data_IF_028312922777
#
_entry.id   IF_028312922777
#
_cell.length_a   1.000
_cell.length_b   1.000
_cell.length_c   1.000
_cell.angle_alpha   90.00
_cell.angle_beta   90.00
_cell.angle_gamma   90.00
#
_symmetry.space_group_name_H-M   'P 1'
#
loop_
_entity.id
_entity.type
_entity.pdbx_description
1 polymer ?
#
# COMPACT_ATOMS: atom_id res chain seq x y z
N UNK A 1 6.34 -2.46 -31.52
CA UNK A 1 5.69 -2.78 -32.87
C UNK A 1 7.39 -2.22 -34.27
N UNK A 2 7.27 -3.07 -35.22
CA UNK A 2 7.83 -2.87 -36.12
C UNK A 2 7.12 -1.79 -37.27
N UNK A 3 7.63 -0.83 -38.44
CA UNK A 3 7.07 -0.29 -38.52
C UNK A 3 6.04 -0.51 -39.95
N UNK A 4 6.35 -1.63 -40.50
CA UNK A 4 5.72 -2.55 -41.49
C UNK A 4 4.48 -2.99 -40.89
N UNK A 5 4.34 -2.80 -39.57
CA UNK A 5 3.59 -3.39 -38.89
C UNK A 5 1.76 -1.96 -38.26
N UNK A 6 2.96 -1.16 -38.83
CA UNK A 6 2.23 -0.02 -37.90
C UNK A 6 1.08 0.87 -39.22
N UNK A 7 1.90 0.55 -40.64
CA UNK A 7 1.61 0.84 -42.01
C UNK A 7 0.21 -0.08 -42.04
N UNK A 8 0.50 -1.66 -41.60
CA UNK A 8 -1.07 -2.28 -41.64
C UNK A 8 -2.33 -1.79 -40.70
N UNK A 9 -1.81 -1.47 -39.18
CA UNK A 9 -2.49 -1.19 -38.74
C UNK A 9 -3.68 0.22 -39.37
N UNK A 10 -2.44 1.29 -39.32
CA UNK A 10 -3.09 2.36 -40.19
C UNK A 10 -4.58 1.99 -41.42
N UNK A 11 -4.26 1.35 -42.21
CA UNK A 11 -4.67 0.75 -43.19
C UNK A 11 -5.96 0.47 -42.30
N UNK A 12 -6.02 -0.87 -41.42
CA UNK A 12 -7.06 -2.01 -41.24
C UNK A 12 -7.15 -0.81 -39.98
N UNK A 13 -7.27 0.37 -39.63
CA UNK A 13 -8.34 0.87 -38.60
C UNK A 13 -9.82 0.59 -37.88
N UNK A 14 -10.43 0.59 -39.09
CA UNK A 14 -11.70 0.29 -38.96
C UNK A 14 -12.07 -0.87 -38.99
N UNK A 15 -11.53 -2.29 -39.16
CA UNK A 15 -11.51 -3.47 -39.18
C UNK A 15 -11.60 -3.94 -37.75
N UNK A 16 -10.18 -3.01 -37.15
CA UNK A 16 -9.78 -3.28 -36.04
C UNK A 16 -10.47 -2.46 -34.64
N UNK A 17 -10.79 -1.38 -34.82
CA UNK A 17 -11.79 -0.45 -34.19
C UNK A 17 -12.98 0.03 -33.85
N UNK A 18 -13.48 -0.83 -35.53
CA UNK A 18 -14.98 -0.19 -35.74
C UNK A 18 -14.83 1.50 -35.83
N UNK A 19 -16.38 1.60 -35.77
CA UNK A 19 -16.22 2.79 -35.67
C UNK A 19 -15.55 4.31 -34.83
N UNK A 20 -14.51 3.43 -33.74
CA UNK A 20 -13.68 4.34 -33.13
C UNK A 20 -12.71 4.15 -34.00
N UNK A 21 -12.12 4.68 -35.32
CA UNK A 21 -10.89 5.26 -35.96
C UNK A 21 -9.85 6.22 -35.40
N UNK A 22 -10.23 7.10 -34.92
CA UNK A 22 -10.10 7.79 -34.37
C UNK A 22 -8.66 7.68 -33.08
N UNK A 23 -7.96 8.72 -32.33
CA UNK A 23 -7.04 8.54 -30.96
C UNK A 23 -8.39 8.64 -30.33
N UNK A 24 -9.57 9.48 -30.17
CA UNK A 24 -10.50 9.31 -29.04
C UNK A 24 -11.62 8.60 -29.60
N UNK A 25 -12.69 8.07 -28.38
CA UNK A 25 -13.19 6.91 -28.73
C UNK A 25 -14.66 7.06 -27.81
N UNK A 26 -15.70 7.25 -28.01
CA UNK A 26 -17.00 7.93 -27.07
C UNK A 26 -17.45 5.93 -27.04
N UNK A 27 -17.33 5.22 -25.43
CA UNK A 27 -17.20 4.46 -24.92
C UNK A 27 -18.24 4.06 -23.18
N UNK A 28 -19.07 3.14 -23.59
CA UNK A 28 -19.99 3.15 -22.50
C UNK A 28 -18.71 3.18 -21.02
N UNK A 29 -18.82 3.76 -19.85
CA UNK A 29 -18.78 3.57 -18.64
C UNK A 29 -18.31 1.97 -18.70
N UNK A 30 -19.67 0.96 -18.62
CA UNK A 30 -19.46 -0.35 -18.25
C UNK A 30 -18.75 -1.10 -19.32
N UNK A 31 -19.15 -0.63 -20.84
CA UNK A 31 -18.17 -1.35 -21.57
C UNK A 31 -16.32 -1.42 -21.33
N UNK A 32 -16.31 0.17 -20.74
CA UNK A 32 -14.64 0.26 -20.56
C UNK A 32 -14.26 -0.82 -19.67
N UNK A 33 -15.03 -0.40 -18.22
CA UNK A 33 -14.51 -1.23 -16.79
C UNK A 33 -14.82 -2.87 -17.25
N UNK A 34 -16.06 -3.07 -17.73
CA UNK A 34 -16.59 -4.27 -17.50
C UNK A 34 -16.97 -5.41 -18.99
N UNK A 35 -17.89 -4.88 -19.73
CA UNK A 35 -18.59 -5.29 -20.95
C UNK A 35 -17.58 -5.97 -21.80
N UNK A 36 -16.63 -5.08 -22.13
CA UNK A 36 -15.61 -4.68 -23.37
C UNK A 36 -15.79 -3.82 -24.10
N UNK A 37 -14.78 -3.50 -24.94
CA UNK A 37 -15.11 -2.52 -26.38
C UNK A 37 -14.80 -3.98 -27.18
N UNK A 38 -15.68 -3.72 -28.47
CA UNK A 38 -15.37 -4.60 -29.14
C UNK A 38 -14.19 -4.36 -29.98
N UNK A 39 -12.97 -5.37 -30.28
CA UNK A 39 -12.16 -5.30 -31.16
C UNK A 39 -12.43 -6.43 -32.24
N UNK A 40 -11.74 -5.99 -33.39
CA UNK A 40 -11.79 -7.08 -34.80
C UNK A 40 -12.98 -7.84 -35.05
N UNK A 41 -14.18 -6.94 -34.71
CA UNK A 41 -15.24 -8.37 -35.21
C UNK A 41 -15.44 -8.00 -36.39
N UNK A 42 -14.89 -7.31 -37.52
CA UNK A 42 -15.28 -7.50 -38.77
C UNK A 42 -13.86 -7.53 -39.95
N UNK A 43 -12.51 -7.85 -39.11
CA UNK A 43 -11.74 -8.32 -39.89
C UNK A 43 -11.25 -9.24 -41.14
N UNK A 44 -11.46 -7.94 -42.28
CA UNK A 44 -11.09 -8.43 -43.34
C UNK A 44 -10.01 -8.27 -44.19
N UNK A 45 -9.43 -8.53 -44.95
CA UNK A 45 -8.06 -8.44 -45.93
C UNK A 45 -6.49 -7.97 -44.83
N UNK A 46 -6.34 -6.42 -44.79
CA UNK A 46 -5.31 -6.15 -44.04
C UNK A 46 -5.37 -6.15 -42.64
N UNK A 47 -6.84 -5.81 -42.33
CA UNK A 47 -7.05 -6.08 -40.89
C UNK A 47 -7.20 -6.95 -40.37
N UNK A 48 -6.83 -8.00 -40.92
CA UNK A 48 -6.90 -9.77 -40.67
C UNK A 48 -5.49 -10.12 -40.27
N UNK A 49 -4.62 -9.31 -40.82
CA UNK A 49 -3.31 -9.72 -40.27
C UNK A 49 -3.37 -8.88 -38.77
N UNK A 50 -3.31 -7.85 -38.49
CA UNK A 50 -3.40 -7.16 -37.74
C UNK A 50 -4.33 -7.47 -36.44
N UNK A 51 -5.78 -7.77 -36.29
CA UNK A 51 -6.37 -8.78 -35.73
C UNK A 51 -5.40 -10.15 -35.30
N UNK A 52 -4.88 -10.75 -36.00
CA UNK A 52 -3.94 -12.02 -35.85
C UNK A 52 -2.97 -11.71 -34.75
N UNK A 53 -2.63 -10.93 -35.16
CA UNK A 53 -1.18 -9.99 -33.75
C UNK A 53 -1.90 -10.09 -32.87
N UNK A 54 -3.46 -9.10 -32.52
CA UNK A 54 -3.52 -8.58 -31.17
C UNK A 54 -3.86 -9.79 -30.52
N UNK A 55 -4.60 -10.46 -31.61
CA UNK A 55 -5.39 -12.30 -30.97
C UNK A 55 -4.22 -13.31 -30.22
N UNK A 56 -2.75 -12.90 -30.74
CA UNK A 56 -1.51 -13.91 -30.42
C UNK A 56 -1.08 -13.07 -29.19
N UNK A 57 -1.43 -11.95 -28.76
CA UNK A 57 -1.10 -10.95 -27.56
C UNK A 57 -2.25 -10.87 -26.39
N UNK A 58 -3.68 -11.29 -26.61
CA UNK A 58 -4.71 -11.60 -26.01
C UNK A 58 -4.51 -12.47 -24.91
N UNK A 59 -3.95 -13.95 -25.29
CA UNK A 59 -3.60 -14.93 -24.26
C UNK A 59 -2.64 -14.78 -23.32
N UNK A 60 -1.74 -13.34 -23.38
CA UNK A 60 -0.65 -12.47 -22.64
C UNK A 60 -1.60 -11.60 -21.57
N UNK A 61 -2.46 -11.42 -21.62
CA UNK A 61 -3.10 -9.71 -21.23
C UNK A 61 -4.24 -10.41 -20.54
N UNK A 62 -4.24 -10.20 -19.74
CA UNK A 62 -5.67 -10.15 -18.71
C UNK A 62 -6.65 -9.22 -19.35
N UNK A 63 -6.63 -8.32 -19.75
CA UNK A 63 -7.34 -7.27 -20.20
C UNK A 63 -8.05 -7.27 -21.49
N UNK A 64 -7.69 -8.72 -22.30
CA UNK A 64 -8.20 -8.94 -23.36
C UNK A 64 -8.88 -10.64 -23.42
N UNK A 65 -9.97 -10.35 -24.02
CA UNK A 65 -10.47 -11.57 -23.86
C UNK A 65 -11.09 -12.28 -25.10
N UNK A 66 -9.88 -13.16 -25.69
CA UNK A 66 -11.09 -13.88 -27.38
C UNK A 66 -12.42 -14.45 -26.83
N UNK A 67 -12.81 -14.11 -28.35
CA UNK A 67 -14.27 -14.38 -28.23
C UNK A 67 -14.85 -15.99 -28.90
N UNK A 68 -16.01 -15.85 -29.25
CA UNK A 68 -15.97 -17.24 -29.93
C UNK A 68 -15.86 -17.36 -31.40
N UNK A 69 -16.60 -15.76 -31.67
CA UNK A 69 -16.32 -15.87 -33.13
C UNK A 69 -14.86 -14.73 -33.67
N UNK A 70 -13.77 -15.07 -33.06
CA UNK A 70 -12.88 -14.63 -33.28
C UNK A 70 -12.14 -12.93 -33.30
N UNK A 71 -13.72 -12.42 -32.35
CA UNK A 71 -13.59 -11.03 -32.35
C UNK A 71 -12.44 -11.35 -30.83
N UNK A 72 -11.94 -9.31 -30.07
CA UNK A 72 -12.10 -9.33 -28.74
C UNK A 72 -12.43 -8.78 -28.17
N UNK A 73 -12.68 -8.63 -27.21
CA UNK A 73 -12.69 -7.72 -26.02
C UNK A 73 -12.10 -7.39 -25.48
N UNK A 74 -11.78 -5.73 -25.04
CA UNK A 74 -11.40 -5.09 -24.33
C UNK A 74 -11.55 -4.36 -23.17
N UNK A 75 -11.64 -4.72 -21.73
CA UNK A 75 -12.22 -4.27 -20.42
C UNK A 75 -11.05 -4.55 -19.24
N UNK A 76 -11.12 -2.94 -18.71
CA UNK A 76 -10.36 -2.59 -17.12
C UNK A 76 -10.53 -3.71 -16.33
N UNK A 77 -11.22 -4.00 -15.94
CA UNK A 77 -11.77 -4.94 -14.67
C UNK A 77 -12.58 -6.36 -14.92
N UNK A 78 -12.92 -7.00 -16.33
CA UNK A 78 -13.96 -8.14 -16.06
C UNK A 78 -12.93 -8.87 -15.58
N UNK A 79 -11.65 -9.12 -15.75
CA UNK A 79 -10.67 -10.28 -15.39
C UNK A 79 -10.70 -10.17 -14.12
N UNK A 80 -11.20 -9.77 -12.83
CA UNK A 80 -11.35 -9.25 -11.39
C UNK A 80 -12.75 -9.59 -11.17
N UNK A 81 -13.59 -8.86 -12.00
CA UNK A 81 -14.96 -9.71 -11.76
C UNK A 81 -15.47 -11.27 -11.32
N UNK A 82 -15.24 -11.36 -9.87
CA UNK A 82 -16.04 -12.60 -9.32
C UNK A 82 -14.73 -13.54 -9.51
N UNK A 83 -13.30 -13.50 -9.85
CA UNK A 83 -12.64 -14.11 -9.57
C UNK A 83 -11.31 -13.54 -8.11
N UNK A 84 -10.89 -14.92 -7.88
CA UNK A 84 -9.88 -15.21 -6.56
C UNK A 84 -8.77 -14.37 -6.92
N UNK A 85 -8.55 -13.33 -5.96
CA UNK A 85 -7.20 -12.69 -6.33
C UNK A 85 -6.46 -13.82 -5.96
N UNK A 86 -4.88 -13.42 -5.90
CA UNK A 86 -3.28 -14.15 -5.39
C UNK A 86 -3.28 -14.14 -3.97
N UNK A 87 -2.94 -15.16 -3.68
CA UNK A 87 -2.93 -16.09 -2.39
C UNK A 87 -1.40 -15.50 -1.41
N UNK A 88 -2.13 -14.93 -0.22
CA UNK A 88 -1.06 -14.17 0.84
C UNK A 88 -0.39 -15.02 2.14
N UNK A 89 0.79 -15.62 1.95
CA UNK A 89 1.21 -15.60 3.50
C UNK A 89 1.64 -14.97 4.10
N UNK A 90 1.07 -14.76 5.20
CA UNK A 90 1.15 -14.10 6.26
C UNK A 90 1.00 -14.41 7.34
N UNK A 91 1.98 -13.78 8.68
CA UNK A 91 2.30 -14.09 9.82
C UNK A 91 0.87 -13.55 10.62
N UNK A 92 0.72 -14.40 11.53
CA UNK A 92 -0.15 -14.42 12.91
C UNK A 92 0.34 -13.78 14.25
N UNK A 93 1.66 -13.34 14.14
CA UNK A 93 1.94 -12.45 15.33
C UNK A 93 2.29 -12.96 16.52
N UNK A 94 1.80 -14.24 16.34
CA UNK A 94 2.40 -14.96 17.80
C UNK A 94 3.27 -15.40 18.58
N UNK A 95 4.51 -15.12 17.66
CA UNK A 95 6.02 -15.59 18.02
C UNK A 95 6.47 -13.81 18.25
N UNK A 96 6.14 -13.02 17.71
CA UNK A 96 6.46 -11.92 17.79
C UNK A 96 5.01 -10.85 17.43
N UNK A 97 4.41 -9.93 18.07
CA UNK A 97 3.33 -9.18 17.97
C UNK A 97 3.55 -8.20 16.10
N UNK A 98 4.89 -7.59 16.64
CA UNK A 98 5.66 -7.03 15.63
C UNK A 98 5.57 -7.65 13.75
N UNK A 99 5.06 -8.97 14.31
CA UNK A 99 5.10 -9.42 12.65
C UNK A 99 3.77 -9.74 12.19
N UNK A 100 2.44 -9.10 13.15
CA UNK A 100 1.23 -9.16 12.94
C UNK A 100 0.88 -8.90 11.66
N UNK A 101 0.39 -9.74 10.58
CA UNK A 101 -0.08 -9.56 9.36
C UNK A 101 1.07 -8.80 8.18
N UNK A 102 2.26 -9.45 8.45
CA UNK A 102 3.64 -8.81 8.05
C UNK A 102 3.06 -10.02 6.38
N UNK A 103 3.39 -9.62 5.19
CA UNK A 103 3.27 -10.59 4.44
C UNK A 103 4.82 -11.16 4.40
N UNK A 104 4.87 -12.80 4.09
CA UNK A 104 5.94 -13.40 3.93
C UNK A 104 6.33 -13.86 2.95
N UNK A 105 5.02 -13.50 1.52
CA UNK A 105 5.11 -14.53 0.95
C UNK A 105 3.25 -13.98 -0.01
N UNK A 106 3.65 -13.69 -1.70
CA UNK A 106 2.99 -13.17 -2.90
C UNK A 106 3.08 -13.71 -3.50
N UNK A 107 1.68 -14.63 -3.73
CA UNK A 107 1.87 -15.87 -4.68
C UNK A 107 3.04 -17.01 -5.13
N UNK A 108 3.05 -17.28 -3.51
CA UNK A 108 4.18 -18.76 -3.45
C UNK A 108 5.82 -17.50 -3.66
N UNK A 109 5.87 -16.53 -3.72
CA UNK A 109 7.02 -15.67 -3.86
C UNK A 109 8.02 -15.12 -2.87
N UNK A 110 8.66 -15.08 -2.78
CA UNK A 110 9.67 -13.86 -1.48
C UNK A 110 9.60 -12.73 -2.06
N UNK A 111 9.81 -12.10 -3.09
CA UNK A 111 10.07 -10.69 -4.02
C UNK A 111 9.26 -10.42 -5.04
N UNK A 112 8.52 -9.66 -5.50
CA UNK A 112 8.17 -9.35 -6.84
C UNK A 112 8.87 -9.63 -7.76
N UNK A 113 8.32 -9.35 -9.27
CA UNK A 113 9.46 -9.18 -10.46
C UNK A 113 8.82 -8.76 -11.53
N UNK A 114 8.32 -7.78 -11.04
CA UNK A 114 8.08 -6.26 -11.92
C UNK A 114 9.09 -5.44 -12.31
N UNK A 115 9.76 -5.17 -11.28
CA UNK A 115 11.10 -4.45 -11.56
C UNK A 115 12.03 -4.63 -11.80
N UNK A 116 13.07 -3.71 -12.56
CA UNK A 116 14.40 -4.36 -13.02
C UNK A 116 15.28 -4.15 -11.82
N UNK A 117 16.26 -5.03 -11.66
CA UNK A 117 17.31 -5.59 -10.54
C UNK A 117 18.29 -4.40 -11.08
N UNK A 118 19.10 -4.13 -10.13
CA UNK A 118 20.36 -3.59 -10.18
C UNK A 118 21.04 -3.87 -11.74
N UNK A 119 22.04 -2.82 -12.24
CA UNK A 119 23.04 -3.21 -12.98
C UNK A 119 23.65 -4.55 -12.91
N UNK A 120 24.69 -4.74 -11.90
CA UNK A 120 25.05 -6.32 -11.67
C UNK A 120 24.44 -7.18 -11.48
N UNK A 121 22.52 -7.21 -11.92
CA UNK A 121 21.84 -8.32 -11.52
C UNK A 121 21.41 -8.83 -10.51
N UNK A 122 21.72 -8.15 -9.46
CA UNK A 122 21.35 -7.94 -8.27
C UNK A 122 19.65 -7.29 -7.74
N UNK A 123 19.15 -8.47 -6.81
CA UNK A 123 17.74 -8.18 -6.73
C UNK A 123 17.72 -7.08 -5.95
N UNK A 124 16.93 -6.22 -6.80
CA UNK A 124 16.16 -4.76 -6.70
C UNK A 124 15.06 -4.67 -4.98
N UNK A 125 15.56 -3.50 -4.49
CA UNK A 125 14.82 -3.27 -3.26
C UNK A 125 13.37 -2.66 -3.97
N UNK A 126 13.13 -2.48 -4.83
CA UNK A 126 11.68 -2.22 -5.74
C UNK A 126 10.90 -3.72 -5.43
N UNK A 127 11.58 -4.54 -5.78
CA UNK A 127 11.44 -6.14 -5.68
C UNK A 127 10.54 -6.59 -4.07
N UNK A 128 10.92 -6.06 -3.29
CA UNK A 128 11.09 -6.46 -2.43
C UNK A 128 9.41 -6.74 -1.30
N UNK A 129 9.23 -7.55 -0.86
CA UNK A 129 7.81 -7.76 -0.08
C UNK A 129 7.69 -7.14 1.29
N UNK A 130 7.26 -5.81 1.71
CA UNK A 130 7.44 -5.56 2.98
C UNK A 130 6.45 -5.30 3.52
N UNK A 131 5.94 -5.37 5.07
CA UNK A 131 4.59 -4.61 5.27
C UNK A 131 3.55 -5.77 5.21
N UNK A 132 2.51 -5.09 5.00
CA UNK A 132 0.97 -5.66 5.63
C UNK A 132 -0.23 -5.73 4.23
N UNK A 133 -0.62 -6.05 3.78
CA UNK A 133 -1.46 -6.08 2.82
C UNK A 133 -3.01 -4.38 2.53
N UNK A 134 -2.28 -3.36 4.02
CA UNK A 134 -2.96 -2.33 4.13
C UNK A 134 -4.21 -2.40 5.07
N UNK A 135 -4.94 -3.57 4.82
CA UNK A 135 -6.20 -4.10 5.70
C UNK A 135 -5.89 -3.36 7.31
N UNK A 136 -4.81 -4.53 7.82
CA UNK A 136 -4.14 -3.92 9.15
C UNK A 136 -2.86 -4.03 9.06
N UNK A 137 -2.33 -3.00 10.41
CA UNK A 137 -1.29 -2.95 10.62
C UNK A 137 -0.75 -3.38 11.46
N UNK A 138 0.88 -3.98 12.66
CA UNK A 138 0.92 -4.42 13.97
C UNK A 138 0.48 -3.34 14.67
N UNK A 139 0.08 -3.78 16.39
CA UNK A 139 -0.42 -2.68 17.19
C UNK A 139 0.81 -2.17 17.58
N UNK A 140 0.62 -1.60 18.44
CA UNK A 140 2.07 -0.69 18.87
C UNK A 140 3.02 -0.16 17.83
N UNK A 141 2.11 0.87 16.84
CA UNK A 141 2.97 1.24 15.72
C UNK A 141 3.64 2.65 16.11
N UNK A 142 4.88 2.80 15.98
CA UNK A 142 5.71 3.38 16.06
C UNK A 142 5.46 4.61 14.85
N UNK A 143 5.06 5.72 15.17
CA UNK A 143 5.19 7.09 14.42
C UNK A 143 6.53 7.65 13.96
N UNK A 144 7.26 7.19 14.49
CA UNK A 144 8.85 7.88 13.51
C UNK A 144 9.44 6.93 12.63
N UNK A 145 8.64 5.74 12.43
CA UNK A 145 9.17 4.85 11.45
C UNK A 145 8.11 4.73 9.91
N UNK A 146 8.51 4.34 8.83
CA UNK A 146 7.07 4.29 7.88
C UNK A 146 6.84 3.10 8.44
N UNK A 147 5.72 2.67 7.83
CA UNK A 147 5.00 1.59 7.75
C UNK A 147 4.87 1.13 6.07
N UNK A 148 4.77 -0.26 5.98
CA UNK A 148 4.61 -0.36 4.01
C UNK A 148 3.63 -1.23 4.17
N UNK A 149 2.94 -1.03 2.87
CA UNK A 149 1.87 -1.94 2.39
C UNK A 149 1.94 -2.30 0.96
N UNK A 150 1.92 -3.65 0.58
CA UNK A 150 1.87 -4.13 -0.86
C UNK A 150 0.59 -4.12 -1.55
N UNK A 151 0.73 -3.49 -2.59
CA UNK A 151 -0.13 -3.28 -3.38
C UNK A 151 -0.11 -3.70 -4.69
N UNK A 152 -0.48 -4.99 -4.50
CA UNK A 152 -0.86 -6.17 -6.25
C UNK A 152 -1.37 -5.35 -7.38
N UNK A 153 -2.21 -3.80 -7.38
CA UNK A 153 -2.37 -3.53 -8.34
C UNK A 153 -1.73 -2.21 -9.00
N UNK A 154 -0.87 -2.12 -8.57
CA UNK A 154 0.82 -0.84 -8.68
C UNK A 154 1.56 -1.85 -8.84
N UNK A 155 1.75 -3.71 -8.56
CA UNK A 155 2.87 -4.09 -8.12
C UNK A 155 4.15 -3.87 -7.64
N UNK A 156 3.85 -3.21 -6.09
CA UNK A 156 4.65 -2.77 -5.39
C UNK A 156 4.21 -2.87 -3.94
N UNK A 157 5.47 -2.88 -3.09
CA UNK A 157 5.26 -1.92 -1.98
C UNK A 157 5.42 -0.62 -1.43
N UNK A 158 4.20 -0.09 -0.98
CA UNK A 158 4.79 1.46 -0.58
C UNK A 158 4.55 1.90 0.68
N UNK A 159 5.61 2.43 0.65
CA UNK A 159 6.19 3.49 2.27
C UNK A 159 5.08 4.40 2.36
N UNK A 160 4.49 4.36 3.82
CA UNK A 160 3.84 5.72 4.02
C UNK A 160 4.24 6.07 5.31
N UNK A 161 4.17 7.28 5.76
CA UNK A 161 4.75 7.98 6.86
C UNK A 161 3.67 8.87 8.02
N UNK A 162 4.00 8.99 9.29
CA UNK A 162 2.96 9.47 9.83
C UNK A 162 2.77 11.35 9.22
N UNK A 163 1.63 11.58 9.17
CA UNK A 163 1.58 12.81 9.05
C UNK A 163 0.97 13.79 10.49
N UNK A 164 -0.05 13.41 10.62
CA UNK A 164 -0.95 14.42 11.81
C UNK A 164 -1.81 13.31 12.51
N UNK A 165 -2.13 13.54 13.93
CA UNK A 165 -2.84 12.98 15.11
C UNK A 165 -4.29 13.94 14.22
N UNK A 166 -5.40 12.38 14.47
CA UNK A 166 -6.47 12.47 14.06
C UNK A 166 -7.77 12.01 14.71
N UNK A 167 -8.40 12.17 14.48
CA UNK A 167 -10.22 11.68 15.26
C UNK A 167 -11.00 11.27 14.37
N UNK A 168 -11.27 10.05 15.00
CA UNK A 168 -12.43 9.50 13.76
C UNK A 168 -13.32 8.95 14.94
N UNK A 169 -14.72 9.48 14.69
CA UNK A 169 -15.62 9.02 15.64
C UNK A 169 -15.58 8.99 17.04
N UNK A 170 -14.54 9.36 17.66
CA UNK A 170 -14.54 9.95 18.90
C UNK A 170 -13.02 9.05 19.72
N UNK A 171 -12.38 8.15 18.37
CA UNK A 171 -11.30 7.24 18.84
C UNK A 171 -10.00 8.60 18.30
N UNK A 172 -9.06 8.45 19.15
CA UNK A 172 -7.84 9.47 18.90
C UNK A 172 -6.92 8.22 17.65
N UNK A 173 -6.52 8.69 16.60
CA UNK A 173 -5.94 7.67 16.00
C UNK A 173 -4.66 8.78 15.31
N UNK A 174 -3.99 7.67 14.45
CA UNK A 174 -2.90 8.72 13.61
C UNK A 174 -2.89 8.35 12.25
N UNK A 175 -2.30 9.99 11.23
CA UNK A 175 -2.74 9.39 9.96
C UNK A 175 -1.36 9.16 9.57
N UNK A 176 -1.40 8.03 8.16
CA UNK A 176 0.09 8.08 7.28
C UNK A 176 0.02 8.77 5.98
N UNK A 177 0.26 9.01 5.44
CA UNK A 177 0.66 9.76 3.89
C UNK A 177 1.52 8.40 3.28
N UNK A 178 1.32 8.64 1.71
CA UNK A 178 1.99 8.60 0.48
C UNK A 178 2.00 9.98 -0.09
N UNK A 179 3.13 10.61 -0.04
CA UNK A 179 3.44 11.73 -0.72
C UNK A 179 4.44 11.58 -1.85
N UNK A 180 4.79 12.87 -2.36
CA UNK A 180 5.91 13.05 -3.39
C UNK A 180 6.70 12.02 -3.97
N UNK A 181 7.08 11.06 -2.69
CA UNK A 181 8.15 9.69 -3.04
C UNK A 181 7.46 8.95 -4.15
N UNK A 182 6.09 8.71 -3.41
CA UNK A 182 5.76 7.34 -4.30
C UNK A 182 5.46 6.89 -5.39
N UNK A 183 5.18 8.08 -6.40
CA UNK A 183 5.59 7.44 -7.96
C UNK A 183 7.03 8.63 -8.57
N UNK A 184 8.03 8.67 -7.69
CA UNK A 184 9.60 8.88 -7.86
C UNK A 184 10.25 8.36 -8.52
N UNK A 185 10.81 8.28 -9.39
CA UNK A 185 11.89 7.42 -10.16
C UNK A 185 13.61 8.56 -9.79
N UNK A 186 13.58 8.83 -8.72
CA UNK A 186 14.90 9.27 -8.20
C UNK A 186 16.16 7.87 -7.95
N UNK A 187 14.81 7.11 -6.76
CA UNK A 187 16.16 5.66 -6.95
C UNK A 187 16.67 4.91 -8.22
N UNK A 188 15.87 5.24 -8.98
CA UNK A 188 15.80 4.26 -10.59
C UNK A 188 15.33 3.01 -10.69
N UNK A 189 14.78 2.66 -9.55
CA UNK A 189 14.92 1.07 -9.58
C UNK A 189 13.23 0.93 -10.35
N UNK A 190 12.52 1.72 -9.96
CA UNK A 190 10.86 2.18 -10.71
C UNK A 190 11.18 2.54 -12.07
N UNK A 191 12.24 2.48 -12.43
CA UNK A 191 12.16 3.46 -13.84
C UNK A 191 12.44 1.67 -15.32
N UNK A 192 11.43 1.95 -16.02
CA UNK A 192 11.43 0.86 -16.69
C UNK A 192 12.00 1.08 -18.40
N UNK A 193 12.10 2.29 -18.90
CA UNK A 193 12.17 3.36 -19.46
C UNK A 193 12.09 2.44 -20.96
N UNK A 194 10.46 2.03 -21.52
CA UNK A 194 10.16 1.03 -22.20
C UNK A 194 8.86 2.08 -23.19
N UNK A 195 8.10 2.82 -22.38
CA UNK A 195 7.27 3.93 -22.71
C UNK A 195 7.90 5.10 -23.53
N UNK A 196 7.76 5.29 -24.51
CA UNK A 196 7.71 6.52 -25.46
C UNK A 196 6.68 7.86 -25.43
N UNK A 197 7.03 9.18 -24.63
CA UNK A 197 6.48 10.13 -24.12
C UNK A 197 7.78 10.92 -23.70
N UNK A 198 6.97 11.99 -22.24
CA UNK A 198 8.14 13.41 -21.99
C UNK A 198 8.54 12.45 -20.84
N UNK A 199 9.86 12.29 -21.05
CA UNK A 199 10.82 11.84 -20.18
C UNK A 199 12.02 12.17 -20.29
N UNK A 200 12.96 12.33 -18.74
CA UNK A 200 14.37 12.47 -18.72
C UNK A 200 14.96 11.86 -19.49
N UNK A 201 16.32 12.60 -19.50
CA UNK A 201 17.62 12.49 -20.39
C UNK A 201 18.11 10.55 -19.75
N UNK A 202 17.80 10.04 -19.03
CA UNK A 202 18.09 8.54 -18.32
C UNK A 202 16.84 7.62 -18.94
N UNK A 203 15.75 8.69 -19.71
CA UNK A 203 14.60 7.70 -20.09
C UNK A 203 13.41 7.28 -19.05
N UNK A 204 14.31 7.79 -17.95
CA UNK A 204 12.68 7.52 -16.84
C UNK A 204 12.04 8.64 -16.62
N UNK A 205 10.66 8.15 -15.97
CA UNK A 205 9.88 9.74 -16.35
C UNK A 205 10.12 10.53 -15.05
N UNK A 206 9.57 11.77 -15.42
CA UNK A 206 9.78 12.91 -14.31
C UNK A 206 9.31 12.39 -13.02
N UNK A 207 9.44 12.95 -12.23
CA UNK A 207 8.50 12.64 -10.53
C UNK A 207 7.12 13.11 -10.80
N UNK A 208 6.77 12.42 -9.81
CA UNK A 208 4.92 11.93 -9.64
C UNK A 208 4.61 10.96 -10.80
N UNK A 209 5.31 10.33 -11.77
CA UNK A 209 4.50 9.47 -12.63
C UNK A 209 5.78 7.76 -12.96
N UNK A 210 5.07 6.93 -12.91
CA UNK A 210 5.68 5.56 -12.65
C UNK A 210 4.96 5.18 -13.78
N UNK A 211 5.71 4.15 -14.76
CA UNK A 211 5.72 2.95 -15.82
C UNK A 211 4.86 1.59 -15.06
N UNK A 212 3.83 1.27 -15.89
CA UNK A 212 3.32 -0.18 -15.26
C UNK A 212 3.21 -1.15 -16.24
N UNK A 213 4.18 -0.75 -17.24
CA UNK A 213 4.18 -2.39 -18.07
C UNK A 213 4.83 -3.61 -17.71
N UNK A 214 5.44 -3.72 -16.97
CA UNK A 214 6.04 -5.12 -16.52
C UNK A 214 5.04 -5.73 -15.51
N UNK A 215 3.96 -4.58 -15.14
CA UNK A 215 3.15 -4.90 -14.24
C UNK A 215 1.79 -5.26 -14.90
N UNK A 216 1.19 -4.40 -15.53
CA UNK A 216 -0.21 -4.75 -16.32
C UNK A 216 0.06 -4.98 -17.74
N UNK A 217 0.91 -5.69 -18.63
CA UNK A 217 1.35 -6.08 -19.72
C UNK A 217 0.92 -4.62 -20.42
N UNK A 218 0.45 -3.22 -20.16
CA UNK A 218 0.07 -2.44 -21.36
C UNK A 218 1.11 -0.75 -20.95
N UNK A 219 1.50 -0.45 -22.09
CA UNK A 219 1.86 0.85 -21.75
C UNK A 219 1.09 2.30 -21.17
N UNK A 220 0.77 1.55 -19.51
CA UNK A 220 0.13 2.54 -18.52
C UNK A 220 0.93 3.39 -18.18
N UNK A 221 0.67 4.88 -17.72
CA UNK A 221 1.50 5.11 -16.55
C UNK A 221 0.25 5.83 -15.52
N UNK A 222 0.96 5.45 -14.46
CA UNK A 222 0.53 5.42 -12.87
C UNK A 222 0.87 7.03 -12.66
N UNK A 223 -0.53 7.83 -12.13
CA UNK A 223 0.33 8.99 -10.97
C UNK A 223 -0.70 9.12 -10.06
N UNK A 224 -0.58 10.27 -9.10
CA UNK A 224 -1.75 10.62 -8.19
C UNK A 224 -3.24 11.04 -9.37
N UNK A 225 -4.16 11.35 -8.76
CA UNK A 225 -5.54 12.55 -9.58
C UNK A 225 -4.93 13.50 -9.69
N UNK A 226 -5.04 14.06 -10.75
CA UNK A 226 -4.95 14.90 -11.36
C UNK A 226 -3.79 15.65 -11.49
N UNK A 227 -2.44 14.82 -11.24
CA UNK A 227 -1.48 15.11 -11.14
C UNK A 227 -0.69 15.58 -9.94
N UNK A 228 -1.39 15.67 -9.25
CA UNK A 228 -0.56 15.70 -7.54
C UNK A 228 0.50 15.31 -7.37
N UNK A 229 1.21 16.35 -7.33
CA UNK A 229 2.54 15.78 -6.92
C UNK A 229 3.83 15.57 -7.95
N UNK A 230 2.97 15.74 -9.27
CA UNK A 230 3.95 15.27 -10.61
C UNK A 230 4.37 16.47 -11.30
N UNK A 231 5.20 16.01 -11.84
CA UNK A 231 6.75 17.42 -12.60
C UNK A 231 5.56 18.33 -13.13
N UNK A 232 5.50 19.86 -13.65
CA UNK A 232 4.22 20.60 -14.26
C UNK A 232 4.32 20.08 -15.77
N UNK A 233 5.59 19.46 -15.89
CA UNK A 233 5.24 19.08 -17.43
C UNK A 233 4.31 18.43 -17.83
N UNK A 234 4.08 17.61 -16.77
CA UNK A 234 2.71 16.56 -17.30
C UNK A 234 1.24 17.25 -17.61
N UNK A 235 1.05 17.91 -16.37
CA UNK A 235 -0.22 19.27 -15.99
C UNK A 235 -0.52 19.88 -16.85
N UNK A 236 0.61 20.63 -17.31
CA UNK A 236 0.74 21.70 -18.35
C UNK A 236 -0.10 21.37 -19.94
N UNK A 237 0.14 19.92 -20.14
CA UNK A 237 -0.36 19.15 -21.52
C UNK A 237 -2.01 19.11 -21.51
N UNK A 238 -2.58 19.25 -20.32
CA UNK A 238 -3.77 18.82 -20.18
C UNK A 238 -4.76 20.01 -19.49
N UNK A 239 -6.04 20.72 -20.23
CA UNK A 239 -7.10 21.91 -19.49
C UNK A 239 -7.63 20.78 -18.73
N UNK A 240 -8.24 21.30 -17.43
CA UNK A 240 -9.04 21.03 -16.51
C UNK A 240 -8.87 20.15 -15.16
N UNK A 241 -7.20 20.26 -15.34
CA UNK A 241 -7.04 19.11 -13.85
C UNK A 241 -6.98 20.50 -12.56
N UNK A 242 -7.39 20.19 -11.66
CA UNK A 242 -7.85 20.66 -10.59
C UNK A 242 -6.90 20.11 -8.96
N UNK A 243 -5.35 19.82 -9.14
CA UNK A 243 -4.91 18.73 -7.80
C UNK A 243 -5.50 19.74 -6.76
N UNK A 244 -5.50 18.72 -5.64
CA UNK A 244 -5.97 18.94 -4.44
C UNK A 244 -4.97 18.24 -3.64
N UNK A 245 -4.51 18.51 -2.19
CA UNK A 245 -4.31 17.59 -1.24
C UNK A 245 -5.48 16.71 -0.62
N UNK A 246 -6.18 17.16 0.14
CA UNK A 246 -7.53 16.39 0.53
C UNK A 246 -7.76 15.64 -0.22
N UNK A 247 -8.35 15.97 -1.45
CA UNK A 247 -9.20 15.11 -2.54
C UNK A 247 -8.00 14.09 -2.99
N UNK A 248 -7.09 14.31 -3.50
CA UNK A 248 -6.12 13.04 -4.11
C UNK A 248 -5.36 12.66 -3.41
N UNK A 249 -4.33 13.02 -2.42
CA UNK A 249 -3.65 12.20 -1.24
C UNK A 249 -3.99 10.90 -1.31
N UNK A 250 -2.94 10.17 -1.10
CA UNK A 250 -3.67 8.61 -0.57
C UNK A 250 -3.41 8.80 1.62
N UNK A 251 -3.86 8.12 2.14
CA UNK A 251 -3.54 8.26 3.29
C UNK A 251 -4.05 6.95 3.86
N UNK A 252 -4.19 7.01 5.21
CA UNK A 252 -4.72 5.34 6.01
C UNK A 252 -4.83 6.08 7.64
N UNK A 253 -5.72 6.04 8.40
CA UNK A 253 -5.78 6.56 9.23
C UNK A 253 -5.73 5.37 10.09
N UNK A 254 -5.14 5.32 11.29
CA UNK A 254 -4.75 3.64 12.02
C UNK A 254 -5.30 4.25 13.66
N UNK A 255 -5.91 3.19 14.24
CA UNK A 255 -5.38 3.28 16.09
C UNK A 255 -4.08 2.60 16.17
N UNK A 256 -2.94 3.25 16.64
CA UNK A 256 -2.03 3.35 16.92
C UNK A 256 -1.59 1.91 18.31
N UNK A 257 -2.42 1.59 18.74
CA UNK A 257 -2.04 0.45 20.11
C UNK A 257 -2.63 -0.74 19.33
N UNK A 258 -4.04 -0.87 18.27
CA UNK A 258 -4.18 -2.25 18.07
C UNK A 258 -3.91 -2.08 16.59
N UNK A 259 -3.50 -1.00 16.01
CA UNK A 259 -2.88 -1.13 14.53
C UNK A 259 -4.43 -1.18 13.39
N UNK A 260 -5.27 -0.93 14.14
CA UNK A 260 -6.78 -0.88 13.19
C UNK A 260 -6.88 0.06 12.17
N UNK A 261 -7.13 -0.51 11.59
CA UNK A 261 -7.40 0.85 10.16
C UNK A 261 -9.00 1.76 10.35
N UNK A 262 -9.12 2.90 10.83
CA UNK A 262 -10.20 3.32 10.79
C UNK A 262 -10.78 4.07 9.85
N UNK A 263 -10.10 4.66 8.60
CA UNK A 263 -10.12 4.90 7.61
C UNK A 263 -9.33 4.97 6.67
N UNK A 264 -9.30 4.69 5.22
CA UNK A 264 -8.05 5.48 4.19
C UNK A 264 -9.12 5.67 2.46
N UNK A 265 -7.69 5.91 2.27
CA UNK A 265 -8.61 6.13 0.23
C UNK A 265 -6.54 5.94 -0.25
N UNK A 266 -7.15 4.88 -0.39
CA UNK A 266 -6.40 4.55 -2.34
C UNK A 266 -6.60 5.55 -3.08
N UNK A 267 -5.87 6.04 -3.89
CA UNK A 267 -6.12 6.63 -5.00
C UNK A 267 -4.95 6.74 -6.20
N UNK A 268 -5.42 6.30 -7.35
CA UNK A 268 -4.59 6.62 -8.05
C UNK A 268 -5.12 7.22 -9.73
N UNK A 269 -4.57 7.63 -10.41
CA UNK A 269 -4.89 8.12 -12.06
C UNK A 269 -4.20 7.47 -12.83
N UNK A 270 -4.49 6.45 -13.97
CA UNK A 270 -4.18 6.13 -15.72
C UNK A 270 -4.05 6.62 -16.62
N UNK A 271 -2.77 6.58 -16.61
CA UNK A 271 -2.46 7.78 -17.94
C UNK A 271 -2.05 7.52 -19.10
N UNK A 272 -1.93 7.46 -20.26
CA UNK A 272 -1.62 7.24 -21.73
C UNK A 272 -1.15 8.20 -22.33
N UNK A 273 0.38 8.09 -23.01
CA UNK A 273 1.20 9.28 -24.08
C UNK A 273 -0.04 9.53 -25.48
N UNK A 274 -0.45 10.88 -25.58
CA UNK A 274 -1.28 11.01 -26.64
C UNK A 274 -0.13 11.29 -27.26
N UNK A 275 0.32 10.45 -28.72
CA UNK A 275 1.55 11.18 -29.83
C UNK A 275 1.16 11.05 -30.86
N UNK A 276 2.41 11.74 -31.88
CA UNK A 276 2.43 11.54 -33.46
C UNK A 276 3.05 9.84 -33.04
N UNK A 277 2.29 8.86 -34.38
CA UNK A 277 2.89 7.58 -34.30
C UNK A 277 2.79 7.88 -35.69
N UNK A 278 4.94 7.09 -36.28
CA UNK A 278 5.10 7.42 -37.60
C UNK A 278 4.01 5.94 -38.06
N UNK A 279 3.67 5.88 -39.31
CA UNK A 279 3.24 5.06 -39.95
C UNK A 279 1.27 5.32 -39.59
N UNK A 280 1.00 6.32 -38.66
CA UNK A 280 -0.18 6.68 -38.32
C UNK A 280 -0.74 7.42 -38.31
N UNK A 281 -1.46 7.93 -39.50
CA UNK A 281 -1.86 9.38 -39.89
C UNK A 281 -3.02 9.89 -38.90
N UNK A 282 -3.51 9.01 -38.36
CA UNK A 282 -4.74 9.92 -37.63
C UNK A 282 -4.24 10.25 -36.04
N UNK A 283 -3.17 10.31 -36.16
CA UNK A 283 -2.07 10.71 -34.63
C UNK A 283 -1.30 11.70 -35.24
N UNK A 284 -1.04 12.00 -36.15
CA UNK A 284 0.20 13.33 -36.27
C UNK A 284 -0.08 14.69 -36.26
N UNK A 285 -1.06 14.78 -36.06
CA UNK A 285 -1.76 15.93 -35.45
C UNK A 285 -1.37 16.39 -33.96
N UNK A 286 -1.33 15.01 -33.41
CA UNK A 286 -1.24 15.00 -31.78
C UNK A 286 0.21 16.03 -31.01
N UNK A 287 -0.39 16.61 -30.06
CA UNK A 287 0.63 17.14 -28.59
C UNK A 287 1.30 15.94 -28.54
N UNK A 288 2.69 15.37 -28.40
CA UNK A 288 3.37 14.23 -27.04
C UNK A 288 2.69 15.32 -25.37
N UNK A 289 1.89 14.51 -25.07
CA UNK A 289 0.84 14.59 -23.82
C UNK A 289 0.78 13.47 -22.77
N UNK A 290 1.19 13.79 -21.81
CA UNK A 290 0.41 12.64 -20.99
C UNK A 290 -1.17 12.83 -20.51
N UNK A 291 -1.99 11.92 -20.97
CA UNK A 291 -3.08 12.28 -21.27
C UNK A 291 -4.02 10.98 -19.90
N UNK A 292 -4.80 11.70 -18.92
CA UNK A 292 -5.14 10.95 -18.10
C UNK A 292 -6.76 10.14 -18.77
N UNK A 293 -6.67 9.02 -18.41
CA UNK A 293 -7.82 8.24 -19.24
C UNK A 293 -9.08 8.50 -17.44
N UNK A 294 -8.80 7.90 -16.99
CA UNK A 294 -9.49 8.37 -15.06
C UNK A 294 -8.76 7.69 -13.90
N UNK A 295 -9.33 8.26 -12.76
CA UNK A 295 -8.10 7.75 -11.92
C UNK A 295 -9.81 7.52 -10.79
N UNK A 296 -8.84 6.61 -9.57
CA UNK A 296 -10.09 5.59 -8.67
C UNK A 296 -9.82 5.92 -7.51
N UNK A 297 -10.76 5.84 -6.54
CA UNK A 297 -10.46 5.65 -5.18
C UNK A 297 -11.09 4.74 -4.88
N UNK A 298 -10.46 3.92 -4.21
CA UNK A 298 -10.78 2.99 -3.08
C UNK A 298 -10.77 3.50 -1.57
N UNK A 299 -11.97 3.34 -1.33
CA UNK A 299 -11.87 3.95 -0.02
C UNK A 299 -12.50 2.69 1.47
N UNK A 300 -12.10 2.87 2.13
CA UNK A 300 -12.81 2.07 3.62
C UNK A 300 -12.87 3.40 4.25
N UNK A 301 -14.15 3.04 5.25
CA UNK A 301 -15.00 3.81 6.52
C UNK A 301 -14.77 3.24 7.45
N UNK A 302 -14.12 2.79 8.87
CA UNK A 302 -14.67 1.95 9.81
C UNK A 302 -16.09 2.12 10.34
N UNK A 303 -17.27 1.05 10.37
CA UNK A 303 -18.73 1.50 10.55
C UNK A 303 -18.82 1.19 12.21
N UNK A 304 -19.82 2.17 12.61
CA UNK A 304 -20.51 2.72 13.92
C UNK A 304 -20.18 1.16 14.80
N UNK A 305 -20.37 0.08 14.51
CA UNK A 305 -21.10 -1.09 15.15
C UNK A 305 -19.40 -1.30 15.58
N UNK A 306 -18.47 -1.06 14.42
CA UNK A 306 -16.99 -1.90 14.79
C UNK A 306 -16.21 -0.56 15.61
N UNK A 307 -16.76 0.85 15.37
CA UNK A 307 -16.18 1.85 16.52
C UNK A 307 -16.71 1.86 17.60
N UNK A 308 -17.82 1.21 17.75
CA UNK A 308 -18.31 0.78 19.60
C UNK A 308 -17.27 0.02 19.84
N UNK A 309 -17.36 -1.02 19.39
CA UNK A 309 -16.54 -2.32 19.71
C UNK A 309 -15.27 -1.72 19.84
N UNK A 310 -14.59 -1.29 19.05
CA UNK A 310 -13.27 -1.22 19.44
C UNK A 310 -12.99 -0.04 20.27
N UNK A 311 -13.87 0.99 20.95
CA UNK A 311 -13.69 2.10 21.98
C UNK A 311 -13.86 1.50 23.29
N UNK A 312 -15.22 0.53 22.88
CA UNK A 312 -15.65 -0.20 24.40
C UNK A 312 -14.71 -1.55 25.15
N UNK A 313 -14.49 -2.49 23.78
CA UNK A 313 -14.02 -3.55 24.17
C UNK A 313 -12.38 -3.73 24.72
N UNK A 314 -12.05 -2.93 23.46
CA UNK A 314 -10.85 -2.98 23.15
C UNK A 314 -10.03 -1.63 24.12
N UNK A 315 -9.93 -0.37 23.62
CA UNK A 315 -9.71 1.18 23.98
C UNK A 315 -9.68 0.99 26.13
N UNK A 316 -11.05 0.77 25.68
CA UNK A 316 -11.54 1.39 27.25
C UNK A 316 -11.12 0.48 27.94
N UNK A 317 -10.68 -0.75 27.94
CA UNK A 317 -10.08 -1.99 28.90
C UNK A 317 -8.78 -1.78 28.78
N UNK A 318 -7.94 -1.34 27.51
CA UNK A 318 -6.30 -0.91 27.95
C UNK A 318 -6.01 0.22 28.60
N UNK A 319 -6.92 1.19 28.47
CA UNK A 319 -6.77 1.95 29.60
C UNK A 319 -6.70 2.26 30.65
N UNK A 320 -7.90 1.26 31.01
CA UNK A 320 -8.13 0.43 32.34
C UNK A 320 -7.11 0.16 33.34
N UNK A 321 -6.01 -0.68 32.42
CA UNK A 321 -5.41 -1.86 32.86
C UNK A 321 -3.70 -0.46 32.83
N UNK A 322 -3.72 0.03 31.61
CA UNK A 322 -2.75 0.87 31.69
C UNK A 322 -2.86 2.01 32.86
N UNK A 323 -3.77 2.19 33.85
CA UNK A 323 -3.88 2.85 35.12
C UNK A 323 -3.77 2.32 35.88
N UNK A 324 -4.55 1.01 36.13
CA UNK A 324 -4.57 -0.03 37.27
C UNK A 324 -3.29 -0.33 37.83
N UNK A 325 -2.83 -1.14 36.49
CA UNK A 325 -0.99 -1.81 36.75
C UNK A 325 0.17 -0.66 37.22
N UNK A 326 -0.01 0.09 37.10
CA UNK A 326 1.21 1.18 37.60
C UNK A 326 0.76 1.94 39.31
N UNK A 327 -0.49 1.83 39.32
CA UNK A 327 -1.38 2.21 40.45
C UNK A 327 -0.69 0.91 41.54
N UNK A 328 -1.22 -0.17 41.27
CA UNK A 328 -1.16 -1.58 42.04
C UNK A 328 0.31 -1.63 42.72
N UNK A 329 1.54 -1.74 41.33
CA UNK A 329 2.86 -1.54 41.25
C UNK A 329 3.14 -0.79 42.47
N UNK A 330 2.71 0.79 42.51
CA UNK A 330 3.03 1.83 42.83
C UNK A 330 2.43 1.27 44.55
N UNK A 331 1.45 1.12 44.93
CA UNK A 331 0.92 0.31 46.05
C UNK A 331 1.44 -0.27 46.84
N UNK A 332 2.17 -1.85 45.74
CA UNK A 332 3.03 -3.07 46.13
C UNK A 332 4.49 -1.84 47.08
N UNK A 333 4.94 -1.28 46.09
CA UNK A 333 6.51 -0.57 46.39
C UNK A 333 6.13 0.17 47.73
N UNK A 334 5.28 0.80 48.07
CA UNK A 334 4.77 1.80 49.70
C UNK A 334 4.41 0.52 50.59
N UNK A 335 3.31 -0.40 50.41
CA UNK A 335 3.45 -1.53 51.49
C UNK A 335 5.30 -2.23 51.58
N UNK A 336 6.08 -2.36 50.80
CA UNK A 336 7.01 -2.99 50.77
C UNK A 336 8.09 -1.87 51.84
N UNK A 337 8.43 -0.60 50.81
CA UNK A 337 9.13 -0.01 51.86
C UNK A 337 8.71 0.51 53.10
N UNK A 338 7.25 0.65 53.67
CA UNK A 338 6.81 0.47 54.89
C UNK A 338 7.06 -0.90 55.64
N UNK A 339 7.00 -2.03 55.25
CA UNK A 339 7.51 -3.37 55.88
C UNK A 339 8.86 -3.03 56.29
N UNK A 340 9.92 -2.23 55.27
CA UNK A 340 10.91 -2.85 55.55
C UNK A 340 11.68 -1.59 56.96
N UNK A 341 10.66 -0.43 56.61
CA UNK A 341 11.11 0.35 57.70
C UNK A 341 10.59 0.49 58.97
N UNK A 342 9.47 -0.58 58.95
CA UNK A 342 9.09 -0.87 60.33
C UNK A 342 9.63 -2.23 60.74
N UNK A 343 10.34 -3.47 59.98
CA UNK A 343 11.05 -3.94 60.58
C UNK A 343 12.60 -4.03 61.00
N UNK A 344 13.31 -2.73 60.42
CA UNK A 344 14.84 -1.84 60.57
C UNK A 344 14.48 -0.93 61.52
N UNK A 345 13.32 -0.62 62.09
CA UNK A 345 12.57 0.06 63.37
C UNK A 345 12.66 -0.59 64.59
N UNK A 346 11.87 -1.78 64.31
CA UNK A 346 11.83 -2.95 64.92
C UNK A 346 13.38 -3.47 65.42
N UNK A 347 14.31 -4.05 64.62
CA UNK A 347 15.36 -4.03 64.83
C UNK A 347 16.71 -3.70 65.49
N UNK A 348 16.48 -2.16 65.24
CA UNK A 348 16.98 -0.74 65.50
C UNK A 348 16.41 -0.93 67.30
N UNK A 349 15.29 -1.17 67.83
CA UNK A 349 14.41 -1.05 68.94
C UNK A 349 15.16 -2.29 70.00
N UNK A 350 15.12 -3.62 69.50
CA UNK A 350 15.91 -4.95 69.98
C UNK A 350 17.38 -4.51 70.04
N UNK A 351 18.20 -3.84 69.49
CA UNK A 351 19.61 -3.75 70.03
C UNK A 351 19.57 -2.31 70.91
N UNK A 352 18.62 -2.19 70.94
CA UNK A 352 18.54 -0.71 72.26
C UNK A 352 17.86 -1.11 73.58
N UNK A 353 17.62 -2.52 73.30
CA UNK A 353 16.99 -2.93 75.18
C UNK A 353 18.12 -3.85 75.64
N UNK A 354 18.64 -3.22 76.68
CA UNK A 354 19.86 -3.86 77.78
C UNK A 354 19.51 -5.25 78.35
N UNK A 355 20.09 -6.27 77.98
CA UNK A 355 20.19 -7.59 78.73
C UNK A 355 20.10 -7.51 80.23
N UNK A 356 18.87 -7.63 80.60
CA UNK A 356 18.87 -7.53 82.61
C UNK A 356 19.30 -8.77 82.84
N UNK A 357 20.75 -8.40 83.49
CA UNK A 357 21.60 -9.46 84.25
C UNK A 357 20.83 -9.77 85.53
N UNK A 358 20.49 -11.35 86.14
CA UNK A 358 19.95 -11.35 86.81
C UNK A 358 21.24 -11.54 88.07
N UNK A 359 21.01 -11.42 89.07
CA UNK A 359 22.11 -10.90 90.43
C UNK A 359 22.59 -13.04 90.73
N UNK A 360 23.33 -13.25 90.71
CA UNK A 360 23.92 -14.02 91.60
C UNK A 360 23.68 -13.95 92.99
N UNK A 361 23.05 -15.57 93.21
CA UNK A 361 22.99 -16.17 94.56
C UNK A 361 24.09 -17.01 94.99
N UNK A 362 24.98 -16.63 95.77
CA UNK A 362 26.03 -17.58 96.95
C UNK A 362 25.75 -18.46 96.74
N UNK A 363 27.11 -19.59 96.85
CA UNK A 363 27.03 -21.13 97.82
C UNK A 363 27.68 -20.54 98.94
N UNK A 364 27.10 -21.61 100.30
CA UNK A 364 27.87 -22.34 100.95
C UNK A 364 27.64 -23.93 101.20
N UNK A 365 28.94 -24.62 100.57
CA UNK A 365 29.15 -25.88 101.08
C UNK A 365 28.74 -26.90 101.76
N UNK A 366 29.50 -28.11 101.51
CA UNK A 366 28.71 -29.11 101.97
C UNK A 366 29.10 -29.87 103.45
N UNK A 367 27.59 -30.66 104.44
CA UNK A 367 28.31 -31.84 104.81
C UNK A 367 27.93 -32.72 105.03
N UNK A 368 28.09 -34.22 105.13
CA UNK A 368 28.08 -35.24 105.27
C UNK A 368 27.05 -35.90 106.51
N UNK A 369 26.49 -36.51 106.39
CA UNK A 369 25.88 -37.90 106.85
C UNK A 369 24.66 -38.40 106.86
#
# INVERSE_FOLDING_TARGET
>A
MSPALLGAVNIGLAGIFGENTGPLANVRVRDLLFDGIPLCENSALVSGVACSIIRSMSDSLQNMALQPDNSIRFSLLNYRNGTLGETYNVSRGNENIEDLARISLYDGQQYLRYWPNTEDGELSTCNMINGTDSGVFNPFVDINKPLFALNPDICRTVEIRYESDVEYEGIPGVRFTAEEWMFNNDDGCFCLNITQGIKREDGCMYRGATELYTCVGAHLIISYPHFLYADPVYANGVIGLTPNQQNHRIFVDLEPHTGVVMRGAKRAQFNVFMRPLQGITVTQNLRTTLTPIFWIEESVLLPDEYVDRLATTLLSTLNLLQILVPVAVAVCCVVFVAGVVLVTRNRLRRDKEPTTQSPAAENPTPQSE
#
